data_IF_107751751322
#
_entry.id   IF_107751751322
#
_cell.length_a   1.000
_cell.length_b   1.000
_cell.length_c   1.000
_cell.angle_alpha   90.00
_cell.angle_beta   90.00
_cell.angle_gamma   90.00
#
_symmetry.space_group_name_H-M   'P 1'
#
loop_
_entity.id
_entity.type
_entity.pdbx_description
1 polymer ?
#
# COMPACT_ATOMS: atom_id res chain seq x y z
N UNK A 1 -0.98 10.78 18.53
CA UNK A 1 -1.03 10.39 16.82
C UNK A 1 0.95 10.14 16.96
N UNK A 2 1.37 9.33 17.05
CA UNK A 2 3.09 9.45 17.40
C UNK A 2 3.39 10.52 18.31
N UNK A 3 4.58 10.07 19.40
CA UNK A 3 5.73 10.55 20.03
C UNK A 3 6.09 12.19 18.96
N UNK A 4 7.07 12.69 19.67
CA UNK A 4 7.92 13.88 18.32
C UNK A 4 9.09 12.64 18.06
N UNK A 5 9.57 12.74 17.23
CA UNK A 5 10.69 11.78 17.06
C UNK A 5 11.93 12.40 17.41
N UNK A 6 12.66 11.26 18.52
CA UNK A 6 13.94 11.81 19.42
C UNK A 6 15.12 12.41 17.85
N UNK A 7 15.22 11.99 17.04
CA UNK A 7 15.81 12.81 15.90
C UNK A 7 15.22 12.39 14.33
N UNK A 8 15.25 13.16 13.54
CA UNK A 8 14.84 13.13 11.36
C UNK A 8 13.40 12.76 11.96
N UNK A 9 12.94 12.17 10.07
CA UNK A 9 11.52 12.21 10.17
C UNK A 9 11.22 11.04 10.53
N UNK A 10 9.37 11.25 11.48
CA UNK A 10 8.63 10.51 11.80
C UNK A 10 7.74 9.18 10.92
N UNK A 11 7.16 8.75 11.74
CA UNK A 11 5.89 7.81 10.20
C UNK A 11 4.92 8.83 9.32
N UNK A 12 4.63 9.91 10.56
CA UNK A 12 3.68 10.45 9.62
C UNK A 12 4.28 11.47 8.69
N UNK A 13 5.97 12.01 8.66
CA UNK A 13 6.11 12.43 7.84
C UNK A 13 6.54 11.50 6.71
N UNK A 14 7.21 10.06 6.89
CA UNK A 14 6.88 8.93 5.74
C UNK A 14 5.69 8.95 4.91
N UNK A 15 4.77 8.68 5.62
CA UNK A 15 3.32 8.87 4.90
C UNK A 15 2.95 10.02 4.08
N UNK A 16 3.29 10.81 4.69
CA UNK A 16 2.78 12.55 4.20
C UNK A 16 3.92 12.68 2.45
N UNK A 17 5.33 12.30 3.01
CA UNK A 17 6.49 12.04 1.58
C UNK A 17 5.48 11.19 0.40
N UNK A 18 5.27 9.89 0.82
CA UNK A 18 5.19 9.22 0.12
C UNK A 18 3.39 9.47 -0.65
N UNK A 19 2.58 9.78 -0.03
CA UNK A 19 1.27 10.26 -0.54
C UNK A 19 1.69 11.26 -1.56
N UNK A 20 2.27 12.79 -0.62
CA UNK A 20 2.45 13.61 -1.89
C UNK A 20 3.19 13.28 -2.82
N UNK A 21 4.41 12.39 -3.06
CA UNK A 21 5.77 11.91 -4.11
C UNK A 21 4.38 11.13 -4.64
N UNK A 22 3.34 10.22 -4.76
CA UNK A 22 1.98 8.94 -5.29
C UNK A 22 1.67 10.28 -6.80
N UNK A 23 1.29 11.29 -5.87
CA UNK A 23 0.25 12.54 -6.77
C UNK A 23 0.98 13.12 -7.59
N UNK A 24 2.15 13.82 -7.25
CA UNK A 24 2.63 14.89 -7.65
C UNK A 24 4.25 14.14 -9.10
N UNK A 25 4.77 13.04 -8.70
CA UNK A 25 5.66 12.59 -9.00
C UNK A 25 5.64 10.89 -9.39
N UNK A 26 4.74 9.96 -9.47
CA UNK A 26 4.49 8.69 -9.26
C UNK A 26 5.75 8.23 -9.82
N UNK A 27 6.73 7.85 -8.93
CA UNK A 27 7.69 6.84 -9.06
C UNK A 27 8.01 5.83 -8.22
N UNK A 28 9.28 4.94 -8.25
CA UNK A 28 9.68 4.15 -7.05
C UNK A 28 10.19 4.92 -6.20
N UNK A 29 10.33 4.08 -5.17
CA UNK A 29 10.86 4.86 -3.38
C UNK A 29 11.73 5.19 -3.40
N UNK A 30 12.47 4.26 -4.52
CA UNK A 30 14.52 4.39 -4.95
C UNK A 30 14.68 5.87 -5.14
N UNK A 31 14.01 6.48 -5.56
CA UNK A 31 13.74 8.54 -6.29
C UNK A 31 13.12 9.35 -5.44
N UNK A 32 12.59 8.66 -4.27
CA UNK A 32 11.84 9.93 -3.02
C UNK A 32 12.64 10.67 -2.52
N UNK A 33 14.06 10.02 -2.22
CA UNK A 33 15.19 10.96 -1.49
C UNK A 33 15.39 12.12 -2.67
N UNK A 34 15.86 12.20 -3.72
CA UNK A 34 16.26 12.90 -4.70
C UNK A 34 15.10 13.91 -4.77
N UNK A 35 13.54 13.11 -5.29
CA UNK A 35 12.28 14.07 -5.50
C UNK A 35 11.79 14.95 -4.03
N UNK A 36 12.67 14.55 -2.93
CA UNK A 36 11.95 15.21 -1.90
C UNK A 36 13.22 16.62 -2.01
N UNK A 37 14.47 16.75 -2.26
CA UNK A 37 15.34 17.88 -2.19
C UNK A 37 15.03 18.69 -2.83
N UNK A 38 14.16 18.28 -4.01
CA UNK A 38 14.21 19.57 -5.18
C UNK A 38 12.46 19.74 -5.16
N UNK A 39 12.13 19.57 -3.50
CA UNK A 39 10.47 20.41 -3.41
C UNK A 39 10.61 20.86 -1.92
N UNK A 40 9.65 21.60 -1.71
CA UNK A 40 9.55 22.89 -0.74
C UNK A 40 9.78 21.93 0.38
N UNK A 41 9.29 20.63 0.49
CA UNK A 41 9.52 19.88 1.73
C UNK A 41 10.87 19.64 1.89
N UNK A 42 11.69 20.02 1.64
CA UNK A 42 13.03 19.91 1.73
C UNK A 42 13.07 21.23 2.74
N UNK A 43 13.03 22.52 2.33
CA UNK A 43 13.04 23.83 3.10
C UNK A 43 12.34 23.49 4.65
N UNK A 44 10.99 23.18 4.20
CA UNK A 44 10.15 23.27 5.36
C UNK A 44 10.04 22.16 6.53
N UNK A 45 10.93 20.91 6.17
CA UNK A 45 11.21 19.93 7.31
C UNK A 45 12.09 19.89 7.93
N UNK A 46 13.32 20.50 6.94
CA UNK A 46 15.22 20.33 7.30
C UNK A 46 15.37 19.40 7.50
N UNK A 47 15.04 17.94 7.16
CA UNK A 47 15.57 16.90 7.12
C UNK A 47 16.61 16.85 5.55
N UNK A 48 17.83 15.90 6.33
CA UNK A 48 18.48 15.62 5.04
C UNK A 48 18.10 14.61 4.08
N UNK A 49 17.69 14.73 3.02
CA UNK A 49 17.41 14.07 2.02
C UNK A 49 17.56 12.28 1.92
N UNK A 50 18.56 11.98 2.59
CA UNK A 50 19.15 10.53 2.40
C UNK A 50 18.43 10.38 4.29
N UNK A 51 17.63 10.77 4.90
CA UNK A 51 16.80 10.06 5.65
C UNK A 51 15.66 8.81 4.98
N UNK A 52 15.40 9.80 4.15
CA UNK A 52 14.07 9.40 3.17
C UNK A 52 14.55 7.85 2.08
N UNK A 53 15.87 7.16 3.17
CA UNK A 53 15.65 5.19 2.47
C UNK A 53 14.47 4.62 2.03
N UNK A 54 14.53 3.93 0.96
CA UNK A 54 14.02 2.91 1.05
C UNK A 54 13.78 1.86 1.97
N UNK A 55 14.53 2.01 2.98
CA UNK A 55 14.39 0.66 4.17
C UNK A 55 13.65 1.80 5.09
N UNK A 56 14.08 2.81 5.34
CA UNK A 56 13.39 3.87 6.46
C UNK A 56 12.03 4.04 6.45
N UNK A 57 11.66 3.80 5.16
CA UNK A 57 9.82 3.88 4.78
C UNK A 57 9.37 2.58 5.37
N UNK A 58 10.05 1.78 5.36
CA UNK A 58 9.64 0.34 6.26
C UNK A 58 9.47 -0.26 6.91
N UNK A 59 10.67 0.77 7.97
CA UNK A 59 11.05 0.89 9.31
C UNK A 59 9.67 1.76 9.82
N UNK A 60 9.68 2.81 9.05
CA UNK A 60 8.49 3.54 9.69
C UNK A 60 7.15 2.84 9.34
N UNK A 61 6.72 2.16 8.34
CA UNK A 61 5.92 1.55 8.52
C UNK A 61 5.33 0.34 9.07
N UNK A 62 6.24 -0.10 9.57
CA UNK A 62 6.25 -1.30 10.53
C UNK A 62 5.74 -1.50 12.45
N UNK A 63 5.65 0.46 12.52
CA UNK A 63 5.44 0.98 12.84
C UNK A 63 3.99 1.29 13.55
N UNK A 64 3.25 1.46 12.32
CA UNK A 64 1.86 1.26 11.92
C UNK A 64 1.23 0.03 12.23
N UNK A 65 1.94 -1.25 11.95
CA UNK A 65 1.13 -1.93 12.30
C UNK A 65 0.83 -2.55 13.51
N UNK A 66 -0.73 -2.39 13.69
CA UNK A 66 -1.05 -3.01 15.39
C UNK A 66 -0.37 -4.29 15.74
N UNK A 67 0.30 -4.20 17.44
CA UNK A 67 1.53 -5.55 17.60
C UNK A 67 0.81 -6.77 17.58
N UNK A 68 -0.96 -6.92 17.26
CA UNK A 68 -1.46 -7.94 17.43
C UNK A 68 -2.24 -9.23 16.37
N UNK A 69 -1.81 -8.65 15.28
CA UNK A 69 -2.00 -9.04 13.83
C UNK A 69 -1.87 -10.86 13.90
N UNK A 70 -0.74 -10.88 14.79
CA UNK A 70 -0.65 -13.08 14.75
C UNK A 70 -1.52 -13.78 15.59
N UNK A 71 -2.83 -13.02 16.34
CA UNK A 71 -3.52 -13.91 16.56
C UNK A 71 -5.27 -13.34 17.18
N UNK A 72 -5.46 -12.19 15.36
CA UNK A 72 -6.83 -11.69 16.11
C UNK A 72 -7.29 -12.49 14.70
N UNK A 73 -8.50 -13.45 14.79
CA UNK A 73 -9.51 -13.99 13.80
C UNK A 73 -9.60 -12.57 12.39
N UNK A 74 -9.64 -13.27 11.09
CA UNK A 74 -9.70 -12.56 9.70
C UNK A 74 -10.49 -11.18 9.89
N UNK A 75 -11.62 -11.68 10.76
CA UNK A 75 -12.76 -10.33 11.00
C UNK A 75 -12.13 -9.25 11.93
N UNK A 76 -10.67 -9.52 12.54
CA UNK A 76 -10.32 -8.46 13.22
C UNK A 76 -8.98 -7.90 12.93
N UNK A 77 -8.78 -8.04 11.20
CA UNK A 77 -7.34 -7.75 11.21
C UNK A 77 -7.57 -6.14 11.14
N UNK A 78 -6.52 -5.25 11.75
CA UNK A 78 -7.06 -3.95 11.39
C UNK A 78 -6.41 -3.37 10.14
N UNK A 79 -6.30 -4.33 9.52
CA UNK A 79 -5.72 -3.77 7.91
C UNK A 79 -7.30 -4.16 6.94
N UNK A 80 -8.00 -4.83 7.10
CA UNK A 80 -8.96 -5.00 7.19
C UNK A 80 -10.52 -4.09 7.33
N UNK A 81 -10.36 -3.85 8.98
CA UNK A 81 -10.87 -2.75 9.54
C UNK A 81 -10.77 -1.35 9.18
N UNK A 82 -9.27 -1.39 8.85
CA UNK A 82 -9.07 0.78 7.77
C UNK A 82 -9.55 0.63 6.38
N UNK A 83 -9.30 -0.30 5.75
CA UNK A 83 -10.15 -0.81 4.65
C UNK A 83 -11.83 -0.54 4.37
N UNK A 84 -12.12 -1.25 5.22
CA UNK A 84 -13.85 -1.62 5.42
C UNK A 84 -14.41 0.19 6.45
N UNK A 85 -13.35 0.46 7.01
CA UNK A 85 -13.86 2.38 6.93
C UNK A 85 -13.39 3.57 6.03
N UNK A 86 -12.45 2.90 5.27
CA UNK A 86 -12.54 3.57 4.27
C UNK A 86 -12.94 3.49 3.31
N UNK A 87 -13.91 2.84 2.35
CA UNK A 87 -14.56 2.16 1.87
C UNK A 87 -16.00 2.66 2.57
N UNK A 88 -16.36 2.93 3.79
CA UNK A 88 -17.30 3.35 4.23
C UNK A 88 -17.57 5.21 3.87
N UNK A 89 -16.22 5.51 4.33
CA UNK A 89 -16.12 7.22 4.20
C UNK A 89 -16.63 7.16 2.47
N UNK A 90 -16.08 6.22 1.66
CA UNK A 90 -15.32 6.85 0.15
C UNK A 90 -17.60 6.70 -0.25
N UNK A 91 -17.64 5.85 0.40
CA UNK A 91 -19.39 6.04 0.45
C UNK A 91 -20.61 7.01 0.60
N UNK A 92 -20.16 7.72 2.16
CA UNK A 92 -20.46 8.62 2.38
C UNK A 92 -19.80 9.91 1.87
N UNK A 93 -18.65 9.96 1.04
CA UNK A 93 -18.30 11.57 0.27
C UNK A 93 -19.18 11.11 -1.12
N UNK A 94 -20.12 10.27 -1.40
CA UNK A 94 -20.24 9.45 -3.13
C UNK A 94 -19.20 9.24 -3.98
N UNK A 95 -18.11 8.86 -3.49
CA UNK A 95 -17.13 8.62 -4.40
C UNK A 95 -16.75 7.99 -4.96
N UNK A 96 -17.92 6.99 -5.03
CA UNK A 96 -17.62 5.41 -5.84
C UNK A 96 -19.51 5.44 -6.28
N UNK A 97 -19.53 5.15 -7.58
CA UNK A 97 -21.04 5.38 -8.23
C UNK A 97 -21.30 4.30 -8.52
N UNK A 98 -22.79 3.53 -8.94
CA UNK A 98 -22.76 2.85 -9.57
C UNK A 98 -22.86 1.87 -10.75
N UNK A 99 -22.46 2.83 -11.76
CA UNK A 99 -22.00 2.69 -12.93
C UNK A 99 -20.75 1.99 -12.91
N UNK A 100 -20.03 1.01 -12.88
CA UNK A 100 -19.35 0.65 -13.60
C UNK A 100 -18.31 0.79 -14.71
N UNK A 101 -17.44 0.97 -15.06
CA UNK A 101 -16.72 1.35 -16.72
C UNK A 101 -15.91 0.27 -17.03
N UNK A 102 -15.20 -0.36 -15.86
CA UNK A 102 -14.43 -1.65 -16.36
C UNK A 102 -14.71 -2.35 -14.98
N UNK A 103 -14.28 -3.38 -15.10
CA UNK A 103 -14.08 -4.78 -14.38
C UNK A 103 -13.47 -5.84 -15.01
N UNK A 104 -11.85 -6.19 -14.43
CA UNK A 104 -11.07 -7.42 -15.13
C UNK A 104 -10.61 -8.07 -13.45
N UNK A 105 -10.65 -9.40 -14.19
CA UNK A 105 -9.67 -10.64 -13.13
C UNK A 105 -9.07 -11.01 -14.00
N UNK A 106 -7.50 -11.23 -13.54
CA UNK A 106 -6.59 -11.31 -13.78
C UNK A 106 -6.02 -12.48 -12.38
N UNK A 107 -5.20 -13.93 -13.15
CA UNK A 107 -4.15 -14.36 -12.16
C UNK A 107 -2.95 -14.54 -12.49
N UNK A 108 -1.92 -13.75 -11.34
CA UNK A 108 -0.50 -14.07 -11.95
C UNK A 108 -0.01 -15.23 -10.90
N UNK A 109 0.88 -15.90 -11.64
CA UNK A 109 2.02 -16.83 -10.70
C UNK A 109 3.27 -16.08 -10.21
N UNK A 110 3.41 -16.60 -9.37
CA UNK A 110 4.96 -15.86 -8.36
C UNK A 110 5.85 -17.03 -8.76
N UNK A 111 6.78 -16.75 -8.72
CA UNK A 111 7.90 -17.65 -7.90
C UNK A 111 8.24 -18.22 -6.16
N UNK A 112 6.93 -18.05 -5.34
CA UNK A 112 7.41 -17.97 -4.30
C UNK A 112 7.56 -19.30 -3.75
N UNK A 113 8.36 -19.86 -3.15
CA UNK A 113 8.61 -21.52 -2.94
C UNK A 113 7.56 -21.56 -1.83
N UNK A 114 7.00 -23.33 -2.12
CA UNK A 114 6.65 -23.66 -1.29
C UNK A 114 6.52 -23.80 -0.28
N UNK A 115 7.47 -24.17 0.10
CA UNK A 115 8.41 -24.53 1.57
C UNK A 115 7.71 -22.87 2.44
N UNK A 116 7.75 -21.75 1.77
CA UNK A 116 7.35 -20.56 2.50
C UNK A 116 6.12 -20.22 3.32
N UNK A 117 6.38 -21.08 4.46
CA UNK A 117 4.42 -21.25 5.60
C UNK A 117 3.87 -19.62 5.57
N UNK A 118 4.63 -18.55 5.75
CA UNK A 118 4.66 -17.51 6.09
C UNK A 118 3.57 -16.55 4.64
N UNK A 119 3.53 -17.08 3.90
CA UNK A 119 2.64 -16.67 2.70
C UNK A 119 1.57 -17.46 2.57
N UNK A 120 0.11 -16.85 2.94
CA UNK A 120 -0.81 -17.94 2.89
C UNK A 120 -2.34 -17.38 2.01
N UNK A 121 -1.83 -15.71 1.21
CA UNK A 121 -2.27 -15.51 -0.16
C UNK A 121 -2.42 -16.78 -1.44
N UNK A 122 -0.94 -16.57 -1.72
CA UNK A 122 -0.67 -16.92 -3.16
C UNK A 122 -0.98 -18.62 -2.51
N UNK A 123 -1.70 -19.24 -3.49
CA UNK A 123 -1.95 -20.99 -3.89
C UNK A 123 -1.73 -20.98 -5.17
N UNK A 124 -1.58 -22.84 -4.91
CA UNK A 124 -1.18 -23.38 -6.76
C UNK A 124 -2.84 -23.51 -7.21
N UNK A 125 -3.21 -23.34 -7.98
CA UNK A 125 -4.26 -23.43 -8.61
C UNK A 125 -4.14 -22.90 -10.29
N UNK A 126 -5.48 -23.17 -11.14
CA UNK A 126 -5.12 -22.91 -12.70
C UNK A 126 -5.28 -21.56 -12.87
N UNK A 127 -3.90 -21.72 -14.25
CA UNK A 127 -4.16 -20.36 -15.18
C UNK A 127 -3.84 -20.25 -16.66
N UNK A 128 -4.13 -19.33 -17.07
CA UNK A 128 -4.26 -19.64 -18.78
C UNK A 128 -2.72 -19.90 -19.36
N UNK A 129 -1.69 -19.66 -18.31
CA UNK A 129 -0.31 -20.38 -18.69
C UNK A 129 0.45 -21.67 -18.84
N UNK A 130 -0.96 -22.05 -18.31
CA UNK A 130 -0.54 -23.47 -17.78
C UNK A 130 0.40 -23.42 -16.63
N UNK A 131 1.08 -22.55 -15.45
CA UNK A 131 1.71 -22.69 -14.48
C UNK A 131 1.02 -23.17 -13.21
N UNK A 132 0.37 -24.41 -13.27
CA UNK A 132 -0.27 -24.90 -12.42
C UNK A 132 0.31 -25.25 -10.58
N UNK A 133 1.77 -25.74 -11.09
CA UNK A 133 2.96 -25.87 -10.28
C UNK A 133 3.36 -24.41 -9.36
N UNK A 134 2.83 -23.33 -9.83
CA UNK A 134 3.83 -22.50 -9.54
C UNK A 134 2.31 -22.03 -8.45
N UNK A 135 2.51 -21.08 -7.07
CA UNK A 135 1.34 -19.88 -6.34
C UNK A 135 1.10 -18.86 -6.93
N UNK A 136 0.00 -18.84 -6.96
CA UNK A 136 -0.72 -17.70 -7.31
C UNK A 136 -1.36 -16.89 -6.77
N UNK A 137 -1.46 -15.74 -7.43
CA UNK A 137 -2.24 -14.82 -6.66
C UNK A 137 -3.75 -13.76 -7.79
N UNK A 138 -4.39 -13.51 -7.58
CA UNK A 138 -5.57 -13.03 -8.02
C UNK A 138 -5.46 -11.51 -8.20
N UNK A 139 -6.00 -11.30 -9.02
CA UNK A 139 -6.01 -9.40 -8.94
C UNK A 139 -7.31 -9.17 -9.76
N UNK A 140 -8.51 -8.83 -8.83
CA UNK A 140 -9.56 -8.16 -9.64
C UNK A 140 -9.14 -6.53 -9.49
N UNK A 141 -9.83 -6.17 -10.70
CA UNK A 141 -9.65 -4.43 -10.65
C UNK A 141 -11.03 -4.11 -10.91
N UNK A 142 -11.35 -2.94 -10.35
CA UNK A 142 -12.88 -2.26 -10.43
C UNK A 142 -12.75 -0.72 -10.46
N UNK A 143 -13.16 -0.10 -11.89
CA UNK A 143 -13.28 1.45 -12.04
C UNK A 143 -14.35 2.23 -12.07
N UNK A 144 -14.73 2.93 -11.06
CA UNK A 144 -16.14 3.61 -11.05
C UNK A 144 -16.06 4.57 -12.32
N UNK A 145 -17.30 4.68 -13.07
CA UNK A 145 -17.79 5.15 -14.09
C UNK A 145 -18.28 6.89 -14.06
N UNK A 146 -18.60 7.05 -12.68
CA UNK A 146 -18.18 8.24 -12.72
C UNK A 146 -17.30 9.14 -11.98
N UNK A 147 -16.58 8.67 -11.20
CA UNK A 147 -15.47 9.50 -10.48
C UNK A 147 -14.03 9.11 -11.41
N UNK A 148 -14.39 7.84 -11.59
CA UNK A 148 -12.85 7.33 -12.22
C UNK A 148 -11.67 6.80 -11.19
N UNK A 149 -12.54 6.58 -10.41
CA UNK A 149 -11.57 6.07 -9.20
C UNK A 149 -11.71 4.32 -9.42
N UNK A 150 -10.24 4.04 -9.15
CA UNK A 150 -10.08 2.59 -9.18
C UNK A 150 -10.23 1.91 -7.55
N UNK A 151 -10.71 0.73 -7.94
CA UNK A 151 -11.14 -0.24 -6.40
C UNK A 151 -10.15 -1.55 -6.59
#
# INVERSE_FOLDING_TARGET
LWPAPRSGPGPAHYLLLAAIHRICDPGPKTEVSDWYDRTILASEWGFPAERFTSQAFWDAFEQILPESSVTLAPAEDPLDQAQLRLLGLWKEKQLVGRRLLAYDTTNFYTYIASTNTRNQLAQRGHNKQGRHNLRQVGLSYVLDGESGLSL
#
